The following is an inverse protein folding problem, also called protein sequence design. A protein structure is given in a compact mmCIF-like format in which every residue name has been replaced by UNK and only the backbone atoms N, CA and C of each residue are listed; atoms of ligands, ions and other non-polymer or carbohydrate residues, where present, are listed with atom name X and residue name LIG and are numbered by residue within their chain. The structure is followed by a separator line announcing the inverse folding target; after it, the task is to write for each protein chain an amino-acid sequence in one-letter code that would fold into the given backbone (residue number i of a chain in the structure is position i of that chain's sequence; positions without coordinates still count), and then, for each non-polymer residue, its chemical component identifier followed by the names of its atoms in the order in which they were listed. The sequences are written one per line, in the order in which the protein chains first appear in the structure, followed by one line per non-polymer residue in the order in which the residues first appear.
data_IF_404212186360
#
_entry.id   IF_404212186360
#
_cell.length_a   1.000
_cell.length_b   1.000
_cell.length_c   1.000
_cell.angle_alpha   90.00
_cell.angle_beta   90.00
_cell.angle_gamma   90.00
#
_symmetry.space_group_name_H-M   'P 1'
#
loop_
_entity.id
_entity.type
_entity.pdbx_description
1 polymer ?
#
# COMPACT_ATOMS: atom_id res chain seq x y z
N UNK A 1 2.89 9.64 -4.31
CA UNK A 1 1.43 8.95 -3.28
C UNK A 1 0.39 9.56 -4.86
N UNK A 2 -0.38 8.81 -5.30
CA UNK A 2 -1.26 8.91 -5.87
C UNK A 2 -1.83 10.31 -5.75
N UNK A 3 -2.10 11.30 -6.57
CA UNK A 3 -2.69 12.63 -6.67
C UNK A 3 -4.12 12.21 -5.91
N UNK A 4 -4.28 13.38 -4.48
CA UNK A 4 -5.28 13.15 -3.69
C UNK A 4 -5.41 12.75 -2.67
N UNK A 5 -4.35 11.68 -1.94
CA UNK A 5 -4.06 11.57 -0.93
C UNK A 5 -3.10 12.06 -0.19
N UNK A 6 -1.99 12.82 -0.77
CA UNK A 6 -0.82 13.20 -0.03
C UNK A 6 -0.98 13.91 1.53
N UNK A 7 -1.85 14.18 1.87
CA UNK A 7 -2.01 15.21 2.91
C UNK A 7 -2.13 13.66 3.75
N UNK A 8 -2.73 12.64 3.84
CA UNK A 8 -3.09 12.05 4.93
C UNK A 8 -1.99 10.61 4.41
N UNK A 9 -1.56 10.22 3.61
CA UNK A 9 -0.95 8.79 3.40
C UNK A 9 0.53 9.28 2.79
N UNK A 10 1.58 9.31 3.21
CA UNK A 10 3.36 9.20 2.75
C UNK A 10 3.32 8.06 1.74
N UNK A 11 4.21 8.48 1.01
CA UNK A 11 4.80 6.84 0.17
C UNK A 11 6.16 6.96 0.30
N UNK A 12 6.07 5.58 1.16
CA UNK A 12 7.64 5.09 1.24
C UNK A 12 8.08 3.93 0.02
N UNK A 13 9.25 4.39 -0.81
CA UNK A 13 10.07 3.24 -1.42
C UNK A 13 10.88 2.55 -0.86
N UNK A 14 10.42 1.22 -0.74
CA UNK A 14 11.43 0.33 0.27
C UNK A 14 12.29 -0.24 -1.15
N UNK A 15 13.90 0.24 -0.68
CA UNK A 15 14.85 -0.17 -1.25
C UNK A 15 15.55 -1.74 -0.93
N UNK A 16 15.40 -2.09 -0.01
CA UNK A 16 15.89 -3.29 0.44
C UNK A 16 15.36 -3.34 1.82
N UNK A 17 14.97 -5.06 2.33
CA UNK A 17 14.33 -5.36 3.13
C UNK A 17 15.39 -7.04 3.41
N UNK A 18 15.26 -6.90 4.69
CA UNK A 18 15.88 -8.93 4.96
C UNK A 18 14.62 -9.68 4.42
N UNK A 19 15.18 -11.13 4.63
CA UNK A 19 14.18 -11.86 3.84
C UNK A 19 13.31 -12.59 5.21
N UNK A 20 12.13 -12.63 4.91
CA UNK A 20 11.03 -13.01 5.85
C UNK A 20 10.10 -13.53 5.23
N UNK A 21 9.76 -14.73 5.57
CA UNK A 21 8.66 -15.68 4.61
C UNK A 21 7.32 -15.10 4.10
N UNK A 22 7.32 -14.75 5.67
CA UNK A 22 5.44 -14.32 5.34
C UNK A 22 4.84 -13.12 4.51
N UNK A 23 6.38 -12.31 4.23
CA UNK A 23 5.83 -10.95 3.44
C UNK A 23 6.62 -11.21 2.44
N UNK A 24 7.07 -12.45 1.92
CA UNK A 24 7.43 -13.38 0.28
C UNK A 24 6.57 -12.60 -0.48
N UNK A 25 6.96 -12.22 -1.79
CA UNK A 25 6.30 -11.79 -2.62
C UNK A 25 5.49 -10.51 -2.53
N UNK A 26 5.70 -10.07 -1.34
CA UNK A 26 4.56 -9.17 -1.27
C UNK A 26 5.32 -7.51 -1.83
N UNK A 27 4.49 -7.11 -2.43
CA UNK A 27 4.90 -6.19 -3.51
C UNK A 27 4.56 -4.46 -3.13
N UNK A 28 3.60 -4.35 -2.51
CA UNK A 28 2.78 -3.12 -1.32
C UNK A 28 2.34 -3.73 -0.49
N UNK A 29 2.61 -2.54 0.88
CA UNK A 29 1.46 -2.62 2.09
C UNK A 29 1.17 -0.91 2.83
N UNK A 30 0.05 -0.98 3.28
CA UNK A 30 -0.23 -0.37 3.58
C UNK A 30 -0.31 -0.35 5.25
N UNK A 31 0.40 0.61 5.67
CA UNK A 31 0.57 0.50 6.97
C UNK A 31 -0.38 1.87 7.96
N UNK A 32 -1.18 1.06 9.29
CA UNK A 32 -2.08 2.25 9.76
C UNK A 32 -1.27 2.64 10.69
N UNK A 33 -1.34 4.12 11.64
CA UNK A 33 -0.93 4.54 11.89
C UNK A 33 -0.92 3.85 13.77
N UNK A 34 -1.71 3.25 13.87
CA UNK A 34 -1.51 2.24 14.62
C UNK A 34 -0.42 1.49 14.92
N UNK A 35 0.21 1.36 13.76
CA UNK A 35 1.31 0.18 13.54
C UNK A 35 1.15 -0.86 12.24
N UNK A 36 -0.30 -1.43 12.45
CA UNK A 36 -1.09 -2.50 11.83
C UNK A 36 -1.33 -2.35 10.34
N UNK A 37 -0.88 -3.65 10.10
CA UNK A 37 -1.34 -3.92 8.33
C UNK A 37 -2.44 -3.61 7.53
N UNK A 38 -2.95 -2.49 7.00
CA UNK A 38 -4.29 -2.18 6.41
C UNK A 38 -4.70 -3.11 5.03
N UNK A 39 -3.61 -3.32 4.04
CA UNK A 39 -3.43 -3.60 3.40
C UNK A 39 -2.38 -4.33 2.70
N UNK A 40 -1.88 -5.73 2.37
CA UNK A 40 -1.26 -6.01 1.65
C UNK A 40 -1.46 -6.86 0.20
N UNK A 41 -0.58 -6.56 -0.87
CA UNK A 41 -0.47 -7.27 -2.32
C UNK A 41 0.48 -7.78 -2.75
N UNK A 42 0.36 -9.52 -3.29
CA UNK A 42 1.66 -9.83 -3.73
C UNK A 42 1.26 -9.55 -5.37
N UNK A 43 0.40 -8.88 -5.79
CA UNK A 43 -0.48 -8.98 -7.34
C UNK A 43 1.04 -8.35 -7.90
N UNK A 44 1.13 -9.06 -9.00
CA UNK A 44 2.87 -8.20 -10.05
C UNK A 44 2.17 -7.79 -11.39
N UNK A 45 0.74 -8.07 -11.33
CA UNK A 45 0.43 -7.46 -12.66
C UNK A 45 0.08 -5.87 -12.47
N UNK A 46 0.52 -5.02 -13.38
CA UNK A 46 0.68 -3.17 -12.38
C UNK A 46 -0.88 -2.54 -12.54
N UNK A 47 -1.62 -3.03 -13.17
CA UNK A 47 -3.08 -2.68 -13.60
C UNK A 47 -3.88 -3.05 -12.54
N UNK A 48 -3.97 -4.62 -11.48
CA UNK A 48 -4.57 -4.99 -11.02
C UNK A 48 -3.92 -4.92 -9.65
N UNK A 49 -2.64 -4.51 -9.47
CA UNK A 49 -2.21 -3.63 -8.36
C UNK A 49 -2.64 -2.61 -8.17
N UNK A 50 -2.81 -1.51 -9.48
CA UNK A 50 -2.91 -0.08 -9.00
C UNK A 50 -4.91 -0.01 -8.55
N UNK A 51 -5.39 -1.15 -9.06
CA UNK A 51 -6.91 -0.81 -8.85
C UNK A 51 -7.19 -1.47 -6.97
N UNK A 52 -5.97 -2.17 -6.77
CA UNK A 52 -6.40 -2.69 -5.44
C UNK A 52 -5.84 -2.08 -4.55
N UNK A 53 -4.65 -0.71 -4.51
CA UNK A 53 -4.11 0.08 -3.95
C UNK A 53 -5.10 1.35 -3.95
N UNK A 54 -6.07 1.47 -5.14
CA UNK A 54 -6.90 2.08 -4.99
C UNK A 54 -7.98 2.10 -4.24
N UNK A 55 -8.55 0.36 -4.24
CA UNK A 55 -9.87 0.61 -3.39
C UNK A 55 -8.98 0.53 -1.83
N UNK A 56 -8.30 0.11 -1.37
CA UNK A 56 -7.24 0.22 -0.07
C UNK A 56 -7.26 1.37 0.41
N UNK A 57 -6.70 2.38 -0.44
CA UNK A 57 -6.61 3.59 -0.03
C UNK A 57 -7.77 4.61 0.43
N UNK A 58 -9.22 3.93 -0.67
CA UNK A 58 -10.49 4.65 -0.30
C UNK A 58 -10.87 3.65 0.95
N UNK A 59 -10.75 2.91 1.41
CA UNK A 59 -11.35 1.86 2.30
C UNK A 59 -10.78 2.49 3.58
N UNK A 60 -9.43 3.27 3.98
CA UNK A 60 -8.53 3.52 4.95
C UNK A 60 -8.32 4.72 4.85
N UNK A 61 -8.20 5.78 3.81
CA UNK A 61 -7.88 7.26 3.98
C UNK A 61 -8.90 8.06 3.51
N UNK A 62 -10.23 7.24 3.00
CA UNK A 62 -11.78 7.92 2.26
C UNK A 62 -11.38 8.38 0.78
N UNK A 63 -12.34 9.06 0.14
CA UNK A 63 -12.10 8.92 -1.28
C UNK A 63 -10.67 10.14 -1.04
N UNK A 64 -10.00 10.38 -2.66
CA UNK A 64 -8.85 11.46 -3.11
C UNK A 64 -9.91 13.02 -2.52
N UNK A 65 -8.90 13.82 -2.44
CA UNK A 65 -9.18 14.98 -2.74
C UNK A 65 -8.98 15.67 -4.07
#
# INVERSE_FOLDING_TARGET
VTPGWGSRVTTVTVTGREDHPDLDGVTEVLVRPDGHVAWATRTTEVGERRTERRAALVAWAGTPA
#
